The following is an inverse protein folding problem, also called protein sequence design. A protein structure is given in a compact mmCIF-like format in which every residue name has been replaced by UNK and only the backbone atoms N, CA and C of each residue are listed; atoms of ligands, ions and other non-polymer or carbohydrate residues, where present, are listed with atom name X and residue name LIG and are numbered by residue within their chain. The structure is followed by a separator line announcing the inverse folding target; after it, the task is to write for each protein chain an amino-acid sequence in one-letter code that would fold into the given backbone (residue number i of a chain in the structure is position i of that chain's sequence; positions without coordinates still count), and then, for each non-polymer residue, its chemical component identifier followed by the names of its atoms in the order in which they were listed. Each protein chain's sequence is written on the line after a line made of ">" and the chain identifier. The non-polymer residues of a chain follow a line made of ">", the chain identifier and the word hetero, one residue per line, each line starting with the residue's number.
data_IF_160820301911
#
_entry.id   IF_160820301911
#
_cell.length_a   1.000
_cell.length_b   1.000
_cell.length_c   1.000
_cell.angle_alpha   90.00
_cell.angle_beta   90.00
_cell.angle_gamma   90.00
#
_symmetry.space_group_name_H-M   'P 1'
#
loop_
_entity.id
_entity.type
_entity.pdbx_description
1 polymer ?
#
# COMPACT_ATOMS: atom_id res chain seq x y z
N UNK A 1 45.01 -56.67 42.86
CA UNK A 1 44.61 -56.82 41.55
C UNK A 1 43.63 -55.41 41.73
N UNK A 2 42.95 -54.27 41.56
CA UNK A 2 42.28 -53.60 41.33
C UNK A 2 40.89 -54.17 41.24
N UNK A 3 39.72 -53.57 41.96
CA UNK A 3 39.42 -51.38 42.01
C UNK A 3 38.25 -51.49 43.38
N UNK A 4 37.80 -50.57 43.73
CA UNK A 4 36.89 -49.51 43.71
C UNK A 4 35.32 -49.35 43.51
N UNK A 5 34.89 -48.35 44.36
CA UNK A 5 33.53 -47.74 44.75
C UNK A 5 32.34 -48.37 45.16
N UNK A 6 31.27 -47.68 45.65
CA UNK A 6 31.10 -46.71 46.30
C UNK A 6 29.52 -46.67 46.84
N UNK A 7 29.15 -46.48 47.66
CA UNK A 7 28.18 -45.63 48.97
C UNK A 7 26.63 -46.37 48.33
N UNK A 8 25.69 -46.53 49.08
CA UNK A 8 24.31 -45.37 49.56
C UNK A 8 24.27 -45.58 51.11
N UNK A 9 23.67 -44.19 51.70
CA UNK A 9 23.09 -44.62 52.89
C UNK A 9 21.23 -44.24 52.80
N UNK A 10 20.91 -45.41 53.29
CA UNK A 10 19.52 -44.69 54.05
C UNK A 10 18.40 -43.83 53.75
N UNK A 11 17.11 -43.93 53.47
CA UNK A 11 15.90 -43.81 53.89
C UNK A 11 15.43 -42.52 54.68
N UNK A 12 14.75 -42.25 53.99
CA UNK A 12 13.14 -41.70 54.53
C UNK A 12 13.04 -40.54 55.93
N UNK A 13 12.20 -39.80 55.36
CA UNK A 13 10.39 -39.59 55.97
C UNK A 13 9.69 -38.62 55.35
N UNK A 14 8.70 -38.20 55.61
CA UNK A 14 7.45 -37.75 55.01
C UNK A 14 7.01 -35.87 55.45
N UNK A 15 7.28 -34.64 54.89
CA UNK A 15 6.04 -34.20 55.45
C UNK A 15 5.42 -33.47 54.52
N UNK A 16 4.36 -32.94 54.61
CA UNK A 16 3.34 -31.81 53.51
C UNK A 16 3.49 -30.45 53.86
N UNK A 17 3.43 -29.84 52.88
CA UNK A 17 3.32 -28.04 53.12
C UNK A 17 3.35 -27.57 51.97
N UNK A 18 1.58 -27.24 51.35
CA UNK A 18 1.58 -26.20 50.34
C UNK A 18 1.75 -24.55 50.21
N UNK A 19 2.67 -24.47 49.03
CA UNK A 19 3.08 -23.03 49.10
C UNK A 19 2.57 -22.56 47.89
N UNK A 20 1.65 -21.78 47.70
CA UNK A 20 1.19 -20.80 46.80
C UNK A 20 2.49 -20.11 45.91
N UNK A 21 2.73 -20.36 44.60
CA UNK A 21 3.83 -19.77 44.38
C UNK A 21 3.31 -18.53 43.09
N UNK A 22 2.71 -17.43 43.49
CA UNK A 22 2.39 -16.58 42.32
C UNK A 22 3.53 -16.11 41.42
N UNK A 23 3.19 -16.50 40.03
CA UNK A 23 4.45 -16.70 39.16
C UNK A 23 4.33 -15.38 38.23
N UNK A 24 4.91 -14.14 38.81
CA UNK A 24 4.76 -12.91 38.05
C UNK A 24 5.92 -13.35 36.83
N UNK A 25 5.27 -13.24 35.39
CA UNK A 25 5.43 -13.74 34.33
C UNK A 25 6.82 -12.33 34.06
N UNK A 26 7.84 -12.13 33.79
CA UNK A 26 8.41 -11.12 32.93
C UNK A 26 7.63 -10.08 32.23
N UNK A 27 7.28 -9.19 32.00
CA UNK A 27 7.38 -8.08 31.22
C UNK A 27 8.34 -8.20 29.85
N UNK A 28 8.38 -9.09 29.23
CA UNK A 28 9.01 -8.95 28.12
C UNK A 28 8.77 -6.90 27.14
N UNK A 29 9.60 -6.62 27.38
CA UNK A 29 9.87 -4.97 26.81
C UNK A 29 9.37 -5.18 25.40
N UNK A 30 7.76 -4.94 25.08
CA UNK A 30 7.77 -4.47 24.19
C UNK A 30 8.51 -3.06 23.94
N UNK A 31 9.74 -3.31 23.19
CA UNK A 31 9.98 -2.56 22.81
C UNK A 31 8.90 -1.17 21.63
N UNK A 32 8.57 -0.93 22.04
CA UNK A 32 7.76 0.36 21.67
C UNK A 32 7.86 0.77 20.31
N UNK A 33 7.92 -0.22 19.34
CA UNK A 33 7.92 -0.06 18.01
C UNK A 33 7.58 1.26 17.65
N UNK A 34 7.34 2.60 17.92
CA UNK A 34 6.63 3.65 17.55
C UNK A 34 6.61 3.79 16.31
N UNK A 35 5.22 3.05 15.97
CA UNK A 35 5.03 3.33 14.63
C UNK A 35 4.72 4.76 14.30
N UNK A 36 5.94 5.45 14.46
CA UNK A 36 6.01 6.15 13.53
C UNK A 36 4.98 6.68 12.02
N UNK A 37 4.08 7.39 12.59
CA UNK A 37 2.85 7.67 11.41
C UNK A 37 3.97 8.21 10.47
N UNK A 38 4.72 7.84 9.40
CA UNK A 38 5.37 8.42 8.68
C UNK A 38 4.08 9.24 7.78
N UNK A 39 4.35 10.43 7.66
CA UNK A 39 3.25 11.26 6.64
C UNK A 39 4.30 11.52 5.69
N UNK A 40 3.53 10.55 5.05
CA UNK A 40 4.21 10.62 3.44
C UNK A 40 3.74 11.76 3.09
N UNK A 41 4.53 12.09 2.28
CA UNK A 41 4.38 13.68 1.67
C UNK A 41 3.94 13.45 0.92
N UNK A 42 2.43 14.52 0.17
CA UNK A 42 2.14 14.12 -0.96
C UNK A 42 1.99 15.36 -2.18
N UNK A 43 2.14 15.27 -3.03
CA UNK A 43 2.62 16.30 -3.96
C UNK A 43 1.17 15.87 -5.18
N UNK A 44 1.57 17.46 -5.47
CA UNK A 44 0.22 17.50 -6.78
C UNK A 44 0.33 18.46 -7.84
N UNK A 45 0.64 17.90 -9.15
CA UNK A 45 0.85 18.51 -10.22
C UNK A 45 0.31 18.20 -11.19
N UNK A 46 -0.25 19.12 -12.41
CA UNK A 46 -0.22 18.73 -13.86
C UNK A 46 0.42 17.94 -14.30
N UNK A 47 -0.42 17.10 -15.31
CA UNK A 47 0.49 16.11 -15.93
C UNK A 47 1.49 17.35 -17.34
N UNK A 48 2.39 17.06 -17.72
CA UNK A 48 2.98 18.25 -18.79
C UNK A 48 3.39 17.42 -19.59
N UNK A 49 3.52 16.05 -20.25
CA UNK A 49 3.44 15.92 -21.02
C UNK A 49 3.10 14.19 -21.28
N UNK A 50 2.95 13.26 -22.82
CA UNK A 50 2.14 12.30 -23.14
C UNK A 50 2.63 11.52 -22.05
N UNK A 51 4.15 11.38 -21.46
CA UNK A 51 4.65 10.23 -20.38
C UNK A 51 3.96 10.27 -19.52
N UNK A 52 3.44 11.66 -18.85
CA UNK A 52 3.12 11.48 -17.54
C UNK A 52 1.43 11.45 -17.66
N UNK A 53 0.62 11.48 -18.72
CA UNK A 53 -0.96 11.38 -18.92
C UNK A 53 -0.59 9.79 -18.96
N UNK A 54 0.29 9.01 -19.74
CA UNK A 54 0.23 7.27 -19.78
C UNK A 54 0.63 6.75 -18.25
N UNK A 55 0.75 7.58 -17.63
CA UNK A 55 1.24 7.32 -15.85
C UNK A 55 -0.24 7.08 -15.30
N UNK A 56 -1.42 8.21 -15.66
CA UNK A 56 -2.36 8.45 -14.98
C UNK A 56 -3.16 7.64 -15.53
N UNK A 57 -3.17 7.16 -17.20
CA UNK A 57 -3.67 5.91 -17.25
C UNK A 57 -3.87 4.46 -16.92
N UNK A 58 -2.13 4.00 -16.46
CA UNK A 58 -1.88 3.14 -16.15
C UNK A 58 -2.48 2.97 -14.69
N UNK A 59 -2.34 3.85 -13.67
CA UNK A 59 -2.87 4.21 -12.42
C UNK A 59 -4.50 3.54 -12.61
N UNK A 60 -5.06 3.96 -13.76
CA UNK A 60 -6.51 4.00 -13.51
C UNK A 60 -6.81 2.49 -14.04
N UNK A 61 -6.13 1.81 -14.85
CA UNK A 61 -6.43 0.84 -15.28
C UNK A 61 -6.07 -0.08 -13.76
N UNK A 62 -4.64 -0.18 -13.33
CA UNK A 62 -4.18 -0.97 -12.06
C UNK A 62 -5.76 -0.77 -11.43
N UNK A 63 -6.61 0.41 -11.07
CA UNK A 63 -7.57 0.67 -9.92
C UNK A 63 -8.89 -0.44 -10.85
N UNK A 64 -9.14 0.07 -11.72
CA UNK A 64 -10.32 0.22 -12.72
C UNK A 64 -10.39 -1.50 -12.93
N UNK A 65 -9.58 -1.87 -13.85
CA UNK A 65 -9.64 -3.10 -14.58
C UNK A 65 -9.24 -4.31 -13.88
N UNK A 66 -7.83 -4.25 -12.82
CA UNK A 66 -7.26 -4.94 -11.86
C UNK A 66 -7.64 -5.43 -10.93
N UNK A 67 -7.90 -3.98 -10.09
CA UNK A 67 -8.88 -4.15 -8.56
C UNK A 67 -10.06 -4.54 -8.66
N UNK A 68 -10.82 -3.50 -9.35
CA UNK A 68 -11.90 -3.63 -9.37
C UNK A 68 -13.16 -4.55 -10.23
N UNK A 69 -12.00 -5.13 -11.69
CA UNK A 69 -12.35 -5.72 -12.34
C UNK A 69 -13.92 -5.36 -13.38
N UNK A 70 -13.52 -4.05 -13.68
CA UNK A 70 -14.38 -3.47 -14.55
C UNK A 70 -13.53 -3.85 -15.93
N UNK A 71 -14.68 -3.51 -17.00
CA UNK A 71 -14.63 -4.27 -18.63
C UNK A 71 -14.45 -2.75 -19.44
N UNK A 72 -13.29 -2.68 -19.19
CA UNK A 72 -12.54 -1.32 -20.09
C UNK A 72 -12.96 -0.94 -21.89
N UNK A 73 -13.99 0.21 -22.12
CA UNK A 73 -14.02 0.79 -23.26
C UNK A 73 -12.83 1.14 -24.08
N UNK A 74 -11.65 0.42 -24.32
CA UNK A 74 -10.50 1.04 -25.13
C UNK A 74 -10.26 1.20 -26.31
N UNK A 75 -10.36 2.15 -26.75
CA UNK A 75 -9.81 2.22 -28.42
C UNK A 75 -8.78 0.78 -28.78
N UNK A 76 -9.54 0.62 -30.27
CA UNK A 76 -9.17 -0.58 -31.35
C UNK A 76 -7.39 0.31 -31.13
N UNK A 77 -6.63 -0.90 -30.55
CA UNK A 77 -5.01 -0.58 -31.12
C UNK A 77 -4.41 0.19 -30.04
N UNK A 78 -5.13 0.60 -28.55
CA UNK A 78 -4.55 0.97 -27.39
C UNK A 78 -3.58 0.18 -27.07
N UNK A 79 -2.43 0.57 -26.07
CA UNK A 79 -1.12 0.04 -25.69
C UNK A 79 -2.15 -0.58 -24.80
N UNK A 80 -1.09 -2.09 -24.26
CA UNK A 80 -2.42 -2.91 -23.05
C UNK A 80 -2.13 -2.36 -21.93
N UNK A 81 -2.80 -2.14 -20.99
CA UNK A 81 -2.74 -2.67 -19.16
C UNK A 81 -2.82 -0.81 -19.63
N UNK A 82 -3.09 -0.10 -20.58
CA UNK A 82 -3.69 1.47 -20.21
C UNK A 82 -5.24 1.49 -19.93
N UNK A 83 -5.73 2.30 -19.27
CA UNK A 83 -7.16 3.07 -18.97
C UNK A 83 -6.92 4.19 -20.10
N UNK A 84 -7.36 3.78 -21.27
CA UNK A 84 -7.56 5.03 -22.48
C UNK A 84 -8.29 5.04 -23.26
N UNK A 85 -9.34 6.61 -22.97
CA UNK A 85 -10.67 6.70 -23.29
C UNK A 85 -10.52 7.60 -24.49
N UNK A 86 -11.79 8.48 -25.20
CA UNK A 86 -11.98 9.46 -26.24
C UNK A 86 -11.78 11.02 -25.58
N UNK A 87 -11.59 10.97 -24.24
CA UNK A 87 -11.92 12.16 -23.47
C UNK A 87 -10.66 12.70 -23.36
N UNK A 88 -9.65 11.50 -22.92
CA UNK A 88 -8.14 11.57 -22.38
C UNK A 88 -7.65 13.30 -23.31
N UNK A 89 -7.73 12.81 -24.63
CA UNK A 89 -7.48 14.26 -25.54
C UNK A 89 -7.94 15.41 -24.76
N UNK A 90 -8.95 15.86 -24.50
CA UNK A 90 -9.60 16.76 -23.73
C UNK A 90 -9.50 17.26 -22.23
N UNK A 91 -8.93 16.13 -21.31
CA UNK A 91 -8.51 16.39 -20.51
C UNK A 91 -7.92 16.66 -19.65
N UNK A 92 -7.63 17.80 -18.53
CA UNK A 92 -6.11 17.88 -18.08
C UNK A 92 -5.53 16.83 -17.05
N UNK A 93 -4.51 16.28 -16.94
CA UNK A 93 -4.45 15.60 -15.78
C UNK A 93 -4.06 15.61 -14.39
N UNK A 94 -4.34 15.80 -13.47
CA UNK A 94 -4.17 16.08 -11.97
C UNK A 94 -3.04 14.57 -11.71
N UNK A 95 -1.62 14.74 -11.15
CA UNK A 95 -1.00 13.86 -10.49
C UNK A 95 -1.08 13.99 -8.97
N UNK A 96 -1.27 12.88 -8.60
CA UNK A 96 -0.74 13.27 -6.95
C UNK A 96 0.17 11.77 -7.30
N UNK A 97 1.50 12.52 -6.49
CA UNK A 97 2.65 11.33 -6.28
C UNK A 97 2.96 11.40 -4.61
N UNK A 98 3.43 10.39 -4.04
CA UNK A 98 3.71 10.29 -3.08
C UNK A 98 6.08 10.69 -2.64
N UNK A 99 6.36 10.87 -1.58
CA UNK A 99 7.31 11.16 -1.52
C UNK A 99 7.93 10.37 -2.48
N UNK A 100 9.00 10.41 -3.33
CA UNK A 100 10.30 9.60 -3.74
C UNK A 100 11.21 9.57 -2.61
N UNK A 101 11.96 8.72 -2.36
CA UNK A 101 13.33 8.51 -1.90
C UNK A 101 14.03 9.22 -2.14
N UNK A 102 15.09 9.82 -1.40
CA UNK A 102 16.24 11.03 -1.20
C UNK A 102 15.99 12.18 -2.46
N UNK A 103 14.81 12.63 -2.45
CA UNK A 103 14.50 13.81 -3.05
C UNK A 103 13.90 13.00 -4.59
N UNK A 104 13.95 12.05 -5.00
CA UNK A 104 13.59 11.89 -6.24
C UNK A 104 11.90 12.20 -6.51
N UNK A 105 11.35 12.27 -8.09
CA UNK A 105 10.13 12.46 -8.13
C UNK A 105 9.40 10.63 -8.11
N UNK A 106 8.42 10.55 -6.88
CA UNK A 106 7.73 9.34 -6.06
C UNK A 106 6.64 8.49 -7.28
N UNK A 107 6.21 7.71 -6.84
CA UNK A 107 4.88 7.07 -7.70
C UNK A 107 3.56 7.70 -8.05
N UNK A 108 2.84 8.11 -9.18
CA UNK A 108 1.32 7.80 -9.02
C UNK A 108 0.93 7.45 -7.84
N UNK A 109 0.01 7.96 -7.37
CA UNK A 109 -0.42 7.59 -6.08
C UNK A 109 -2.14 7.56 -6.19
N UNK A 110 -2.38 8.65 -7.27
CA UNK A 110 -3.93 9.04 -7.29
C UNK A 110 -3.59 10.17 -8.61
N UNK A 111 -4.73 10.08 -9.13
CA UNK A 111 -4.88 11.48 -10.47
C UNK A 111 -6.29 11.46 -10.63
N UNK A 112 -6.82 13.06 -10.94
CA UNK A 112 -7.72 13.41 -10.94
C UNK A 112 -8.20 14.08 -12.78
N UNK A 113 -8.65 13.67 -13.73
CA UNK A 113 -9.23 14.24 -14.71
C UNK A 113 -9.82 15.58 -15.01
N UNK A 114 -9.31 17.05 -15.33
CA UNK A 114 -10.08 18.18 -15.14
C UNK A 114 -10.92 18.64 -16.89
N UNK A 115 -12.19 18.08 -16.78
CA UNK A 115 -12.36 18.82 -18.51
C UNK A 115 -13.05 20.72 -18.21
N UNK A 116 -12.13 20.99 -18.60
CA UNK A 116 -12.67 22.54 -18.38
C UNK A 116 -13.61 23.12 -19.68
N UNK A 117 -14.93 23.82 -19.42
CA UNK A 117 -15.56 24.05 -19.94
C UNK A 117 -15.94 24.15 -21.97
N UNK A 118 -14.65 25.08 -22.27
CA UNK A 118 -14.43 25.12 -23.22
C UNK A 118 -13.74 23.67 -23.80
N UNK A 119 -13.05 22.86 -23.22
CA UNK A 119 -12.79 21.53 -23.66
C UNK A 119 -13.74 20.72 -23.96
N UNK A 120 -14.85 20.38 -22.55
CA UNK A 120 -16.39 19.99 -22.82
C UNK A 120 -16.88 20.34 -24.28
N UNK A 121 -16.88 21.56 -24.91
CA UNK A 121 -17.97 22.22 -26.15
C UNK A 121 -17.03 21.30 -27.15
N UNK A 122 -15.32 20.79 -26.94
CA UNK A 122 -14.74 20.31 -28.43
C UNK A 122 -14.88 18.98 -27.79
N UNK A 123 -15.05 18.39 -27.22
CA UNK A 123 -15.28 17.21 -26.92
C UNK A 123 -16.96 16.41 -27.41
N UNK A 124 -17.71 17.53 -27.71
CA UNK A 124 -19.03 16.97 -28.06
C UNK A 124 -20.20 17.24 -26.75
N UNK A 125 -19.73 17.91 -25.53
CA UNK A 125 -20.69 17.56 -24.60
C UNK A 125 -20.12 17.97 -23.21
N UNK A 126 -20.59 18.36 -21.65
CA UNK A 126 -20.23 17.65 -21.21
C UNK A 126 -20.03 16.00 -20.91
N UNK A 127 -19.68 15.51 -19.90
CA UNK A 127 -19.61 14.44 -20.10
C UNK A 127 -20.83 13.79 -19.33
N UNK A 128 -21.04 14.33 -18.26
CA UNK A 128 -22.55 14.58 -17.83
C UNK A 128 -23.91 14.49 -18.46
N UNK A 129 -23.75 15.09 -19.83
CA UNK A 129 -24.14 14.96 -20.78
C UNK A 129 -25.06 13.32 -21.74
N UNK A 130 -24.02 12.66 -21.34
CA UNK A 130 -23.97 11.28 -22.02
C UNK A 130 -24.19 10.04 -20.97
N UNK A 131 -24.78 10.36 -19.55
CA UNK A 131 -24.55 9.25 -18.30
C UNK A 131 -26.22 9.64 -17.90
#
# INVERSE_FOLDING_TARGET
>A
FTAASNRPPSMRAMSSSQHIVTHALPHASHARREARTATTSLTVSWARSEAEVRKAQALRYQVFAVEMGARLSTPQGAPAGLDIDLFDAYCEHLLVRAAGEDGDVGPVVGTYRVLTPAAAKRAGGLYSDTE
#
